data_IF_124704051582
#
_entry.id   IF_124704051582
#
_cell.length_a   1.000
_cell.length_b   1.000
_cell.length_c   1.000
_cell.angle_alpha   90.00
_cell.angle_beta   90.00
_cell.angle_gamma   90.00
#
_symmetry.space_group_name_H-M   'P 1'
#
loop_
_entity.id
_entity.type
_entity.pdbx_description
1 polymer ?
#
# COMPACT_ATOMS: atom_id res chain seq x y z
N UNK A 1 15.31 -22.02 47.94
CA UNK A 1 17.13 -22.22 48.19
C UNK A 1 17.49 -22.27 46.71
N UNK A 2 17.30 -20.91 46.60
CA UNK A 2 19.12 -20.10 46.63
C UNK A 2 20.20 -20.82 45.50
N UNK A 3 20.65 -20.17 44.54
CA UNK A 3 21.86 -19.26 44.15
C UNK A 3 23.11 -20.59 44.11
N UNK A 4 23.80 -20.23 42.94
CA UNK A 4 24.79 -19.30 42.87
C UNK A 4 25.13 -19.66 41.13
N UNK A 5 25.75 -18.74 40.94
CA UNK A 5 26.78 -18.03 39.50
C UNK A 5 28.29 -18.45 39.99
N UNK A 6 28.75 -18.50 38.37
CA UNK A 6 30.41 -18.66 37.74
C UNK A 6 31.10 -19.26 38.93
N UNK A 7 31.68 -19.75 37.45
CA UNK A 7 33.50 -20.44 37.55
C UNK A 7 33.74 -21.11 36.91
N UNK A 8 34.37 -21.05 35.24
CA UNK A 8 35.21 -22.08 35.14
C UNK A 8 35.93 -21.43 33.87
N UNK A 9 36.87 -20.70 34.12
CA UNK A 9 38.00 -20.11 32.58
C UNK A 9 39.18 -20.76 33.17
N UNK A 10 39.45 -21.10 31.70
CA UNK A 10 41.06 -21.35 31.70
C UNK A 10 41.50 -22.97 31.76
N UNK A 11 41.20 -23.91 30.70
CA UNK A 11 42.67 -24.56 30.49
C UNK A 11 42.07 -25.46 28.71
N UNK A 12 43.29 -25.48 28.43
CA UNK A 12 43.11 -25.75 26.89
C UNK A 12 43.80 -24.74 25.94
N UNK A 13 45.17 -24.72 26.29
CA UNK A 13 46.36 -25.26 25.25
C UNK A 13 45.53 -24.74 23.68
N UNK A 14 46.75 -23.88 23.65
CA UNK A 14 48.24 -23.53 23.24
C UNK A 14 48.98 -24.92 22.41
N UNK A 15 49.06 -24.85 21.09
CA UNK A 15 50.22 -25.85 20.44
C UNK A 15 49.94 -26.23 18.97
N UNK A 16 50.01 -24.65 17.93
CA UNK A 16 50.50 -25.23 16.84
C UNK A 16 50.98 -23.47 16.41
N UNK A 17 52.13 -22.91 16.53
CA UNK A 17 52.95 -23.99 15.76
C UNK A 17 53.23 -23.01 14.29
N UNK A 18 53.87 -21.74 14.51
CA UNK A 18 54.56 -20.93 13.49
C UNK A 18 55.60 -21.95 12.67
N UNK A 19 54.79 -22.09 11.65
CA UNK A 19 55.76 -22.56 10.18
C UNK A 19 55.83 -21.46 8.86
N UNK A 20 56.59 -20.63 8.70
CA UNK A 20 57.10 -19.53 7.61
C UNK A 20 57.51 -19.67 6.56
N UNK A 21 57.47 -19.21 5.36
CA UNK A 21 58.12 -18.77 4.26
C UNK A 21 57.34 -19.97 3.20
N UNK A 22 56.75 -19.33 1.85
CA UNK A 22 57.35 -19.21 0.40
C UNK A 22 55.84 -18.46 -0.11
N UNK A 23 56.43 -17.14 -0.06
CA UNK A 23 56.06 -16.00 -0.72
C UNK A 23 57.14 -15.53 -1.37
N UNK A 24 56.59 -15.33 -2.82
CA UNK A 24 57.39 -14.92 -3.74
C UNK A 24 56.39 -14.77 -5.20
N UNK A 25 56.69 -13.62 -6.30
CA UNK A 25 55.91 -12.64 -6.30
C UNK A 25 55.49 -12.75 -7.95
N UNK A 26 54.09 -12.07 -8.44
CA UNK A 26 54.47 -11.47 -9.82
C UNK A 26 53.58 -10.33 -10.06
N UNK A 27 54.31 -9.46 -10.37
CA UNK A 27 53.60 -7.73 -10.09
C UNK A 27 52.25 -7.66 -11.13
N UNK A 28 51.06 -7.64 -10.85
CA UNK A 28 49.94 -6.56 -11.31
C UNK A 28 49.69 -5.66 -10.68
N UNK A 29 50.08 -4.21 -11.34
CA UNK A 29 50.37 -2.96 -10.81
C UNK A 29 48.88 -2.92 -9.77
N UNK A 30 49.29 -2.03 -8.71
CA UNK A 30 48.33 -1.41 -7.54
C UNK A 30 47.57 0.18 -8.28
N UNK A 31 46.32 0.71 -8.43
CA UNK A 31 45.88 1.43 -8.69
C UNK A 31 45.04 1.79 -7.64
N UNK A 32 45.78 2.02 -6.11
CA UNK A 32 45.47 2.94 -5.21
C UNK A 32 44.56 4.15 -5.81
N UNK A 33 43.60 4.02 -5.80
CA UNK A 33 43.03 5.45 -5.55
C UNK A 33 42.10 5.53 -3.89
N UNK A 34 42.93 6.40 -3.69
CA UNK A 34 42.24 7.49 -2.54
C UNK A 34 40.47 7.46 -2.40
N UNK A 35 40.73 6.42 -1.37
CA UNK A 35 38.84 7.05 -1.41
C UNK A 35 38.75 8.21 -0.21
N UNK A 36 38.85 9.26 -1.12
CA UNK A 36 39.17 10.79 -0.54
C UNK A 36 37.61 10.59 -0.11
N UNK A 37 37.61 11.00 1.17
CA UNK A 37 36.32 11.33 2.02
C UNK A 37 35.90 12.57 1.48
N UNK A 38 34.77 12.53 0.12
CA UNK A 38 34.25 13.34 0.14
C UNK A 38 32.69 12.69 0.41
N UNK A 39 32.64 13.13 1.70
CA UNK A 39 31.68 13.58 2.00
C UNK A 39 30.93 15.12 1.82
N UNK A 40 30.35 14.55 0.73
CA UNK A 40 29.53 16.26 0.41
C UNK A 40 29.11 15.53 -1.36
N UNK A 41 27.36 15.78 -1.59
CA UNK A 41 26.77 15.31 -2.96
C UNK A 41 26.19 13.94 -2.83
N UNK A 42 25.09 14.33 -2.03
CA UNK A 42 23.59 13.52 -2.24
C UNK A 42 23.42 14.17 -3.34
N UNK A 43 23.96 14.16 -4.54
CA UNK A 43 23.68 14.76 -5.81
C UNK A 43 21.94 14.31 -5.77
N UNK A 44 20.98 15.18 -5.76
CA UNK A 44 20.26 14.97 -6.29
C UNK A 44 19.76 15.03 -7.79
N UNK A 45 19.30 13.78 -7.95
CA UNK A 45 19.20 13.28 -9.80
C UNK A 45 18.00 14.39 -9.67
N UNK A 46 18.60 15.46 -10.48
CA UNK A 46 17.48 16.35 -11.22
C UNK A 46 16.74 15.53 -12.15
N UNK A 47 15.48 15.46 -11.12
CA UNK A 47 14.26 14.61 -12.41
C UNK A 47 13.79 15.73 -13.66
N UNK A 48 14.10 15.28 -14.76
CA UNK A 48 13.86 15.81 -16.00
C UNK A 48 12.58 16.88 -15.62
N UNK A 49 12.17 17.80 -16.35
CA UNK A 49 10.99 18.56 -16.24
C UNK A 49 10.08 18.12 -17.30
N UNK A 50 8.99 16.96 -16.19
CA UNK A 50 7.92 16.05 -17.30
C UNK A 50 7.60 14.65 -16.19
N UNK A 51 8.58 14.39 -15.45
CA UNK A 51 8.43 13.46 -14.28
C UNK A 51 7.07 13.31 -13.42
N UNK A 52 6.21 12.94 -14.19
CA UNK A 52 4.84 12.71 -13.15
C UNK A 52 5.17 11.64 -11.91
N UNK A 53 5.02 12.17 -10.70
CA UNK A 53 5.21 11.44 -9.77
C UNK A 53 4.28 10.26 -10.02
N UNK A 54 4.75 8.82 -9.79
CA UNK A 54 4.29 7.57 -10.03
C UNK A 54 3.76 7.48 -8.81
N UNK A 55 2.86 6.54 -8.60
CA UNK A 55 1.64 6.26 -7.55
C UNK A 55 2.53 5.07 -6.93
N UNK A 56 2.87 5.17 -5.69
CA UNK A 56 3.49 4.51 -4.31
C UNK A 56 2.86 3.41 -4.11
N UNK A 57 3.40 1.99 -4.00
CA UNK A 57 2.58 1.03 -3.69
C UNK A 57 3.04 0.91 -2.01
N UNK A 58 2.22 0.62 -1.23
CA UNK A 58 2.27 0.46 0.27
C UNK A 58 2.79 -0.56 0.65
N UNK A 59 1.60 -2.17 0.36
CA UNK A 59 1.58 -2.82 1.02
C UNK A 59 0.93 -4.05 -0.70
N UNK A 60 1.60 -5.28 -0.58
CA UNK A 60 0.75 -6.23 -1.79
C UNK A 60 0.56 -7.38 -1.05
N UNK A 61 -0.75 -8.10 -1.39
CA UNK A 61 -1.51 -8.90 -0.04
C UNK A 61 -1.86 -10.00 -1.40
N UNK A 62 -0.92 -11.05 -1.55
CA UNK A 62 -1.25 -12.38 -2.45
C UNK A 62 -1.53 -11.94 -4.32
N UNK A 63 -2.34 -11.37 -4.81
CA UNK A 63 -2.41 -10.92 -6.12
C UNK A 63 -2.77 -9.21 -5.76
N UNK A 64 -3.48 -8.43 -4.89
CA UNK A 64 -3.55 -7.40 -4.79
C UNK A 64 -2.70 -6.54 -4.14
N UNK A 65 -2.38 -4.94 -5.41
CA UNK A 65 -1.33 -4.05 -4.21
C UNK A 65 -2.02 -3.23 -3.86
N UNK A 66 -1.58 -2.66 -2.95
CA UNK A 66 -2.70 -1.69 -1.98
C UNK A 66 -1.62 -0.23 -2.49
N UNK A 67 -2.26 0.67 -3.42
CA UNK A 67 -1.87 2.01 -3.63
C UNK A 67 -1.33 3.14 -2.20
N UNK A 68 -0.42 3.84 -2.54
CA UNK A 68 -0.77 5.15 -1.32
C UNK A 68 -1.55 5.83 -1.50
N UNK A 69 -1.82 6.76 -3.02
CA UNK A 69 -3.10 6.74 -3.00
C UNK A 69 -5.06 6.28 -2.24
N UNK A 70 -4.77 5.15 -2.68
CA UNK A 70 -6.01 4.48 -1.92
C UNK A 70 -6.16 4.71 -0.59
N UNK A 71 -4.73 4.53 0.15
CA UNK A 71 -4.81 4.70 1.61
C UNK A 71 -5.18 6.23 1.77
N UNK A 72 -5.04 6.73 1.25
CA UNK A 72 -5.10 8.45 1.41
C UNK A 72 -6.39 8.81 1.16
N UNK A 73 -7.22 8.07 0.14
CA UNK A 73 -8.64 8.17 -0.36
C UNK A 73 -8.91 7.52 1.48
N UNK A 74 -8.93 6.40 1.32
CA UNK A 74 -9.26 5.61 2.64
C UNK A 74 -9.43 7.14 4.32
N UNK A 75 -8.39 7.04 4.60
CA UNK A 75 -8.32 8.20 5.41
C UNK A 75 -9.03 9.25 5.27
N UNK A 76 -9.15 10.17 4.17
CA UNK A 76 -9.96 11.21 3.95
C UNK A 76 -11.44 10.79 4.30
N UNK A 77 -11.98 9.64 3.52
CA UNK A 77 -13.17 8.72 3.97
C UNK A 77 -13.55 9.00 5.08
N UNK A 78 -12.53 8.38 6.58
CA UNK A 78 -12.77 8.39 7.61
C UNK A 78 -13.16 9.26 8.27
N UNK A 79 -12.48 10.40 7.81
CA UNK A 79 -12.23 11.81 8.21
C UNK A 79 -13.82 12.35 7.69
N UNK A 80 -14.63 12.09 6.51
CA UNK A 80 -15.21 12.21 6.41
C UNK A 80 -16.75 12.02 6.90
N UNK A 81 -16.83 10.87 7.44
CA UNK A 81 -17.21 10.36 8.67
C UNK A 81 -17.22 10.45 10.15
N UNK A 82 -16.54 11.26 10.48
CA UNK A 82 -15.90 12.10 11.72
C UNK A 82 -15.20 11.49 12.55
N UNK A 83 -13.91 10.68 12.19
CA UNK A 83 -12.95 10.29 12.83
C UNK A 83 -12.17 11.73 13.08
N UNK A 84 -11.27 11.29 14.12
CA UNK A 84 -10.56 12.33 14.22
C UNK A 84 -9.19 11.48 13.70
N UNK A 85 -8.68 12.14 12.72
CA UNK A 85 -7.07 12.03 11.80
C UNK A 85 -6.14 12.91 12.79
N UNK A 86 -5.12 12.03 13.45
CA UNK A 86 -3.65 12.97 13.95
C UNK A 86 -3.94 13.88 12.71
N UNK A 87 -2.78 15.07 13.27
CA UNK A 87 -2.10 15.96 12.16
C UNK A 87 -0.85 14.96 11.26
N UNK A 88 -1.23 15.14 9.93
CA UNK A 88 -0.19 14.84 8.98
C UNK A 88 1.09 14.87 9.59
N UNK A 89 2.24 14.27 9.21
CA UNK A 89 3.76 14.17 9.94
C UNK A 89 4.03 13.61 11.08
N UNK A 90 3.10 13.36 12.40
CA UNK A 90 2.91 13.02 13.58
C UNK A 90 2.99 11.50 13.69
N UNK A 91 4.27 11.36 15.17
CA UNK A 91 4.25 9.49 14.70
C UNK A 91 3.02 8.94 14.92
N UNK A 92 1.45 9.57 15.79
CA UNK A 92 0.42 9.47 15.94
C UNK A 92 -0.23 9.07 14.51
N UNK A 93 0.17 10.11 13.37
CA UNK A 93 -0.58 9.82 12.52
C UNK A 93 -0.23 8.75 11.32
N UNK A 94 1.36 8.66 11.56
CA UNK A 94 1.67 7.07 11.26
C UNK A 94 1.32 5.51 11.52
N UNK A 95 1.23 5.91 12.79
CA UNK A 95 0.27 4.96 13.53
C UNK A 95 -0.94 4.59 13.17
N UNK A 96 -1.57 5.86 13.12
CA UNK A 96 -3.10 5.15 12.57
C UNK A 96 -2.79 5.24 10.89
N UNK A 97 -2.00 5.79 10.06
CA UNK A 97 -1.74 5.17 8.84
C UNK A 97 -2.16 3.75 8.36
N UNK A 98 -1.05 2.77 9.77
CA UNK A 98 -0.24 1.56 9.26
C UNK A 98 -1.87 1.22 10.00
N UNK A 99 -3.24 1.55 11.38
CA UNK A 99 -3.77 0.40 11.81
C UNK A 99 -4.96 0.32 10.24
N UNK A 100 -5.04 1.63 9.78
CA UNK A 100 -6.28 1.84 8.67
C UNK A 100 -5.57 0.52 7.59
N UNK A 101 -4.13 0.61 6.94
CA UNK A 101 -3.71 -0.39 6.11
C UNK A 101 -3.82 -1.51 6.59
N UNK A 102 -3.47 -1.73 8.24
CA UNK A 102 -4.07 -3.28 8.18
C UNK A 102 -4.94 -3.81 8.42
N UNK A 103 -5.76 -3.09 8.77
CA UNK A 103 -7.22 -3.14 8.18
C UNK A 103 -7.72 -3.42 7.05
N UNK A 104 -6.96 -2.66 6.32
CA UNK A 104 -7.43 -3.45 4.61
C UNK A 104 -6.76 -4.04 4.40
N UNK A 105 -5.66 -4.62 4.92
CA UNK A 105 -5.26 -6.21 3.95
C UNK A 105 -5.80 -7.06 4.99
N UNK A 106 -6.68 -6.96 6.11
CA UNK A 106 -7.48 -8.17 7.12
C UNK A 106 -8.44 -7.60 5.56
N UNK A 107 -9.69 -7.13 5.67
CA UNK A 107 -10.37 -7.31 4.39
C UNK A 107 -9.83 -7.96 3.06
N UNK A 108 -8.88 -7.17 2.87
CA UNK A 108 -8.60 -8.06 1.16
C UNK A 108 -8.24 -9.75 1.38
N UNK A 109 -8.05 -10.29 2.73
CA UNK A 109 -7.45 -11.62 2.71
C UNK A 109 -8.60 -12.10 2.83
N UNK A 110 -10.11 -11.33 3.46
CA UNK A 110 -11.70 -12.15 3.93
C UNK A 110 -12.06 -12.21 2.39
N UNK A 111 -11.94 -11.11 1.57
CA UNK A 111 -12.62 -11.25 0.16
C UNK A 111 -11.77 -12.33 -0.36
N UNK A 112 -10.35 -12.67 -0.63
CA UNK A 112 -9.72 -13.39 -1.43
C UNK A 112 -10.45 -14.66 -1.07
N UNK A 113 -10.15 -15.05 0.80
CA UNK A 113 -10.63 -16.31 1.28
C UNK A 113 -12.54 -16.54 0.56
N UNK A 114 -13.54 -15.86 1.19
CA UNK A 114 -14.71 -15.61 0.21
C UNK A 114 -14.82 -15.47 -1.40
N UNK A 115 -14.28 -15.31 -2.15
CA UNK A 115 -13.80 -16.06 -3.43
C UNK A 115 -13.40 -17.04 -3.70
N UNK A 116 -12.06 -17.70 -3.20
CA UNK A 116 -11.82 -18.64 -2.84
C UNK A 116 -13.45 -19.74 -2.73
N UNK A 117 -14.01 -19.70 -1.66
CA UNK A 117 -15.02 -20.41 -1.03
C UNK A 117 -16.26 -20.16 -1.85
N UNK A 118 -16.23 -19.58 -3.11
CA UNK A 118 -17.67 -19.44 -4.53
C UNK A 118 -18.80 -18.41 -3.70
N UNK A 119 -18.08 -17.75 -2.33
CA UNK A 119 -19.47 -16.74 -1.96
C UNK A 119 -19.22 -15.59 -2.66
N UNK A 120 -19.97 -15.70 -3.92
CA UNK A 120 -20.40 -14.81 -5.35
C UNK A 120 -22.04 -14.13 -4.47
N UNK A 121 -21.67 -12.50 -4.73
CA UNK A 121 -22.90 -11.62 -4.43
C UNK A 121 -23.94 -11.94 -4.95
N UNK A 122 -25.42 -12.27 -4.12
CA UNK A 122 -26.85 -12.58 -4.45
C UNK A 122 -27.16 -11.41 -5.79
N UNK A 123 -27.28 -11.64 -7.43
CA UNK A 123 -27.61 -10.72 -8.30
C UNK A 123 -28.68 -10.08 -8.10
N UNK A 124 -30.31 -10.43 -7.00
CA UNK A 124 -31.32 -9.78 -7.17
C UNK A 124 -30.61 -8.32 -5.45
N UNK A 125 -29.18 -8.49 -4.83
CA UNK A 125 -29.13 -7.85 -4.24
C UNK A 125 -28.26 -6.83 -4.89
N UNK A 126 -27.31 -6.95 -5.99
CA UNK A 126 -27.07 -6.31 -6.85
C UNK A 126 -28.21 -5.43 -7.63
N UNK A 127 -28.78 -5.75 -8.23
CA UNK A 127 -30.05 -5.21 -8.24
C UNK A 127 -31.03 -4.11 -7.59
N UNK A 128 -30.87 -4.38 -6.37
CA UNK A 128 -31.74 -3.79 -5.67
C UNK A 128 -30.88 -2.42 -4.85
N UNK A 129 -29.46 -2.72 -4.81
CA UNK A 129 -28.46 -1.62 -4.72
C UNK A 129 -28.14 -0.18 -5.52
N UNK A 130 -28.44 -1.13 -6.95
CA UNK A 130 -28.60 -0.12 -8.32
C UNK A 130 -29.80 1.02 -8.56
N UNK A 131 -30.66 0.20 -7.59
CA UNK A 131 -32.09 1.04 -7.79
C UNK A 131 -31.87 2.15 -6.79
N UNK A 132 -31.49 1.28 -5.71
CA UNK A 132 -31.25 1.97 -4.04
C UNK A 132 -30.33 3.35 -4.89
N UNK A 133 -29.24 3.35 -5.53
CA UNK A 133 -28.45 4.30 -5.72
C UNK A 133 -28.68 5.17 -6.63
N UNK A 134 -29.63 4.65 -8.05
CA UNK A 134 -30.46 5.45 -8.44
C UNK A 134 -31.12 6.59 -8.50
N UNK A 135 -32.11 5.87 -7.03
CA UNK A 135 -33.36 6.93 -6.44
C UNK A 135 -32.37 7.70 -5.72
N UNK A 136 -31.51 7.45 -4.69
CA UNK A 136 -30.24 8.35 -4.37
C UNK A 136 -30.16 9.64 -5.53
N UNK A 137 -29.66 9.57 -6.38
CA UNK A 137 -29.17 10.50 -7.87
C UNK A 137 -30.44 10.96 -7.79
N UNK A 138 -31.36 10.25 -8.12
CA UNK A 138 -32.37 11.08 -8.98
C UNK A 138 -33.19 12.47 -7.83
N UNK A 139 -32.91 11.91 -6.55
CA UNK A 139 -33.55 12.86 -6.00
C UNK A 139 -32.24 14.32 -5.41
N UNK A 140 -30.59 14.10 -6.08
CA UNK A 140 -30.40 15.15 -6.12
C UNK A 140 -30.54 15.98 -7.45
N UNK A 141 -31.46 15.82 -8.29
CA UNK A 141 -32.40 16.57 -9.21
C UNK A 141 -33.60 16.48 -8.75
N UNK A 142 -34.15 18.40 -9.15
CA UNK A 142 -35.33 18.94 -9.33
C UNK A 142 -36.31 17.91 -10.14
N UNK A 143 -36.27 17.39 -11.24
CA UNK A 143 -36.65 16.90 -12.39
C UNK A 143 -36.19 15.75 -13.05
N UNK A 144 -36.76 14.92 -14.08
CA UNK A 144 -35.98 13.77 -14.19
C UNK A 144 -35.62 14.40 -15.62
N UNK A 145 -36.13 15.52 -16.31
CA UNK A 145 -35.46 15.89 -17.06
C UNK A 145 -34.02 16.78 -17.10
N UNK A 146 -33.56 17.26 -15.85
CA UNK A 146 -32.60 17.62 -15.53
C UNK A 146 -31.70 16.73 -15.59
N UNK A 147 -32.17 15.66 -14.62
CA UNK A 147 -31.26 13.87 -14.59
C UNK A 147 -31.17 13.58 -16.09
N UNK A 148 -31.61 13.81 -17.43
CA UNK A 148 -31.41 13.76 -18.38
C UNK A 148 -30.90 14.25 -19.18
N UNK A 149 -30.62 15.18 -19.00
CA UNK A 149 -29.59 16.48 -19.44
C UNK A 149 -28.44 16.51 -19.25
N UNK A 150 -28.48 16.31 -17.69
CA UNK A 150 -27.26 15.87 -16.89
C UNK A 150 -26.26 14.73 -17.82
N UNK A 151 -26.77 13.68 -17.56
CA UNK A 151 -26.58 12.46 -18.17
C UNK A 151 -26.06 12.60 -19.56
N UNK A 152 -26.94 13.16 -20.37
CA UNK A 152 -26.48 13.40 -21.65
C UNK A 152 -25.17 14.73 -22.18
N UNK A 153 -25.11 15.55 -21.04
CA UNK A 153 -24.14 16.47 -21.04
C UNK A 153 -22.62 15.83 -20.54
N UNK A 154 -22.77 14.39 -19.83
CA UNK A 154 -21.79 13.48 -19.77
C UNK A 154 -21.64 12.62 -21.49
N UNK A 155 -22.51 12.40 -21.83
CA UNK A 155 -22.08 11.90 -23.04
C UNK A 155 -22.58 10.31 -23.16
N UNK A 156 -23.44 10.52 -22.29
CA UNK A 156 -24.26 9.15 -22.09
C UNK A 156 -25.69 8.81 -22.26
N UNK A 157 -26.73 8.26 -22.83
CA UNK A 157 -27.58 7.56 -22.57
C UNK A 157 -28.16 6.99 -21.24
N UNK A 158 -29.19 7.06 -20.24
CA UNK A 158 -29.94 6.40 -19.81
C UNK A 158 -29.68 5.11 -19.10
N UNK A 159 -29.77 4.12 -20.26
CA UNK A 159 -29.28 3.46 -20.78
C UNK A 159 -28.06 2.80 -20.39
N UNK A 160 -27.16 3.41 -20.76
CA UNK A 160 -25.89 3.25 -20.64
C UNK A 160 -25.74 3.59 -18.82
N UNK A 161 -26.09 5.03 -18.86
CA UNK A 161 -25.63 5.42 -17.32
C UNK A 161 -26.74 4.23 -16.11
N UNK A 162 -27.19 3.22 -16.64
CA UNK A 162 -27.78 2.54 -15.29
C UNK A 162 -27.22 1.14 -15.52
N UNK A 163 -26.58 0.51 -16.74
CA UNK A 163 -25.42 -0.15 -16.57
C UNK A 163 -24.15 -0.09 -15.84
N UNK A 164 -23.53 1.28 -16.29
CA UNK A 164 -22.57 2.09 -15.06
C UNK A 164 -22.88 1.84 -13.70
N UNK A 165 -23.88 2.44 -12.94
CA UNK A 165 -24.63 1.90 -11.95
C UNK A 165 -24.47 0.46 -11.57
N UNK A 166 -25.13 -0.31 -12.34
CA UNK A 166 -25.08 -1.90 -11.94
C UNK A 166 -23.71 -2.08 -11.92
N UNK A 167 -22.31 -1.81 -12.88
CA UNK A 167 -20.97 -2.12 -12.90
C UNK A 167 -20.32 -1.57 -11.57
N UNK A 168 -21.03 -0.37 -10.80
CA UNK A 168 -20.70 0.01 -9.65
C UNK A 168 -21.06 -0.65 -8.51
N UNK A 169 -22.17 -1.08 -8.45
CA UNK A 169 -22.88 -1.77 -7.59
C UNK A 169 -22.21 -3.23 -7.03
N UNK A 170 -22.24 -4.10 -8.25
CA UNK A 170 -21.21 -4.76 -8.63
C UNK A 170 -20.25 -4.86 -7.75
N UNK A 171 -19.08 -3.80 -8.33
CA UNK A 171 -18.18 -4.06 -7.46
C UNK A 171 -18.03 -3.86 -5.79
N UNK A 172 -18.74 -3.29 -5.67
CA UNK A 172 -19.55 -2.19 -4.30
C UNK A 172 -19.71 -4.02 -3.54
N UNK A 173 -21.00 -4.71 -4.02
CA UNK A 173 -21.04 -6.08 -3.27
C UNK A 173 -20.25 -6.83 -3.41
N UNK A 174 -18.78 -7.04 -3.47
CA UNK A 174 -18.00 -7.83 -3.29
C UNK A 174 -16.91 -7.81 -2.17
N UNK A 175 -17.38 -6.18 -1.38
CA UNK A 175 -16.78 -5.98 -0.58
C UNK A 175 -17.55 -5.70 0.94
#
# INVERSE_FOLDING_TARGET
>A
VKDNYIVSKVLWALTIGILCVLVEPSLGRAQEREITSNSDEKSSAEFPEGVEETDRIVAVVGDTAILLSELEIRLFELQSQGARIPQRDTPEWTDFARQVLVAEIDNIILLQQAKRAGLTPDASRVDQMVEDEYQRRREQFATDEEMMQAVEAAGMNMLQYRQMLRRASEAESLF
#
